data_IF_862876019489
#
_entry.id   IF_862876019489
#
_cell.length_a   1.000
_cell.length_b   1.000
_cell.length_c   1.000
_cell.angle_alpha   90.00
_cell.angle_beta   90.00
_cell.angle_gamma   90.00
#
_symmetry.space_group_name_H-M   'P 1'
#
loop_
_entity.id
_entity.type
_entity.pdbx_description
1 polymer ?
#
# COMPACT_ATOMS: atom_id res chain seq x y z
N UNK A 1 11.40 -16.60 15.12
CA UNK A 1 10.24 -16.15 13.56
C UNK A 1 9.35 -16.98 13.73
N UNK A 2 9.72 -18.52 13.51
CA UNK A 2 8.82 -19.59 13.38
C UNK A 2 7.17 -19.48 14.85
N UNK A 3 7.97 -19.28 15.96
CA UNK A 3 7.10 -19.12 17.20
C UNK A 3 5.83 -18.21 17.28
N UNK A 4 6.63 -17.15 16.25
CA UNK A 4 6.26 -15.87 16.39
C UNK A 4 4.92 -15.82 14.97
N UNK A 5 5.03 -16.32 14.37
CA UNK A 5 4.19 -16.77 12.71
C UNK A 5 3.04 -17.75 13.81
N UNK A 6 3.57 -18.82 14.23
CA UNK A 6 2.53 -19.69 14.91
C UNK A 6 1.41 -18.79 16.21
N UNK A 7 1.90 -17.68 16.56
CA UNK A 7 1.43 -17.09 17.43
C UNK A 7 0.36 -16.24 16.72
N UNK A 8 0.98 -15.65 16.05
CA UNK A 8 -0.16 -15.11 15.28
C UNK A 8 -1.24 -15.62 14.28
N UNK A 9 -0.72 -16.66 13.68
CA UNK A 9 -2.11 -17.88 13.16
C UNK A 9 -2.71 -18.09 14.53
N UNK A 10 -2.38 -18.53 15.51
CA UNK A 10 -3.31 -18.93 15.85
C UNK A 10 -4.03 -17.49 16.69
N UNK A 11 -3.64 -16.44 17.21
CA UNK A 11 -4.59 -15.59 17.83
C UNK A 11 -5.64 -15.03 16.14
N UNK A 12 -5.48 -15.06 15.02
CA UNK A 12 -6.07 -14.97 14.02
C UNK A 12 -7.04 -16.12 13.67
N UNK A 13 -7.01 -17.49 13.84
CA UNK A 13 -7.91 -18.10 13.99
C UNK A 13 -9.04 -18.19 14.94
N UNK A 14 -8.36 -18.02 16.13
CA UNK A 14 -9.40 -17.72 17.34
C UNK A 14 -10.45 -15.99 17.24
N UNK A 15 -9.97 -15.03 16.29
CA UNK A 15 -11.03 -13.75 15.97
C UNK A 15 -11.89 -14.46 14.74
N UNK A 16 -11.54 -15.39 13.44
CA UNK A 16 -12.17 -15.58 12.39
C UNK A 16 -13.12 -16.54 13.22
N UNK A 17 -12.91 -17.91 13.72
CA UNK A 17 -13.63 -18.91 14.15
C UNK A 17 -15.09 -18.54 14.51
N UNK A 18 -14.83 -17.62 15.72
CA UNK A 18 -16.27 -17.48 16.21
C UNK A 18 -17.69 -16.65 15.03
N UNK A 19 -16.53 -15.89 13.62
CA UNK A 19 -17.69 -15.72 12.82
C UNK A 19 -18.16 -16.80 11.95
N UNK A 20 -16.68 -17.56 11.20
CA UNK A 20 -17.09 -18.77 11.03
C UNK A 20 -18.08 -19.98 11.40
N UNK A 21 -18.31 -19.98 12.72
CA UNK A 21 -19.32 -20.65 13.76
C UNK A 21 -20.61 -19.81 12.94
N UNK A 22 -20.68 -18.41 13.53
CA UNK A 22 -22.20 -17.79 13.36
C UNK A 22 -22.73 -18.11 12.35
N UNK A 23 -21.76 -17.74 11.33
CA UNK A 23 -22.76 -17.28 10.08
C UNK A 23 -22.03 -18.55 8.85
N UNK A 24 -22.18 -19.55 9.32
CA UNK A 24 -21.71 -20.79 8.22
C UNK A 24 -22.64 -21.22 7.00
N UNK A 25 -23.61 -21.05 7.52
CA UNK A 25 -25.25 -21.31 6.67
C UNK A 25 -25.55 -19.86 5.90
N UNK A 26 -25.29 -18.81 6.51
CA UNK A 26 -25.28 -17.93 5.42
C UNK A 26 -24.11 -17.75 4.24
N UNK A 27 -23.51 -18.38 3.74
CA UNK A 27 -22.78 -18.24 2.36
C UNK A 27 -21.58 -17.20 2.80
N UNK A 28 -20.75 -17.13 3.25
CA UNK A 28 -19.66 -16.28 3.62
C UNK A 28 -18.64 -16.35 2.17
N UNK A 29 -18.61 -15.29 1.80
CA UNK A 29 -17.68 -15.28 0.35
C UNK A 29 -16.70 -14.45 0.76
N UNK A 30 -16.49 -13.47 1.70
CA UNK A 30 -15.60 -12.69 2.04
C UNK A 30 -14.80 -12.88 3.19
N UNK A 31 -13.62 -12.36 3.57
CA UNK A 31 -13.22 -13.12 4.38
C UNK A 31 -12.01 -11.71 4.51
N UNK A 32 -12.11 -10.60 5.38
CA UNK A 32 -10.75 -9.49 5.75
C UNK A 32 -10.59 -9.33 6.79
N UNK A 33 -9.11 -8.82 6.84
CA UNK A 33 -8.42 -8.53 8.56
C UNK A 33 -8.26 -6.50 8.27
N UNK A 34 -9.35 -5.83 8.44
CA UNK A 34 -9.79 -4.65 8.99
C UNK A 34 -8.69 -3.59 9.36
N UNK A 35 -7.73 -3.08 8.92
CA UNK A 35 -7.10 -1.90 9.40
C UNK A 35 -7.27 -0.79 9.55
N UNK A 36 -7.09 -0.01 10.52
CA UNK A 36 -7.36 1.95 10.56
C UNK A 36 -6.56 2.33 9.94
N UNK A 37 -6.98 3.87 9.71
CA UNK A 37 -5.95 4.84 9.31
C UNK A 37 -4.31 4.98 9.35
N UNK A 38 -3.82 4.41 10.48
CA UNK A 38 -2.70 4.50 11.18
C UNK A 38 -2.26 2.86 11.08
N UNK A 39 -2.60 2.03 10.37
CA UNK A 39 -2.22 0.60 10.44
C UNK A 39 -2.29 -0.27 10.95
N UNK A 40 -3.56 0.13 11.46
CA UNK A 40 -3.63 -0.95 13.23
C UNK A 40 -4.82 -2.11 12.75
N UNK A 41 -4.54 -2.86 13.31
CA UNK A 41 -6.02 -4.01 12.93
C UNK A 41 -6.80 -3.30 13.94
N UNK A 42 -8.08 -2.99 13.46
CA UNK A 42 -9.18 -3.05 14.09
C UNK A 42 -10.04 -4.08 13.96
N UNK A 43 -10.46 -4.97 13.24
CA UNK A 43 -11.31 -5.67 13.78
C UNK A 43 -11.40 -6.89 12.21
N UNK A 44 -11.54 -8.50 12.84
CA UNK A 44 -11.87 -9.17 11.70
C UNK A 44 -13.29 -9.57 11.30
N UNK A 45 -13.26 -9.32 9.82
CA UNK A 45 -15.16 -9.76 9.34
C UNK A 45 -15.34 -10.19 8.20
N UNK A 46 -16.64 -10.48 7.77
CA UNK A 46 -16.87 -11.37 7.15
C UNK A 46 -17.79 -10.93 6.47
N UNK A 47 -18.39 -11.72 4.71
CA UNK A 47 -19.24 -10.62 4.60
C UNK A 47 -20.46 -11.99 3.81
N UNK A 48 -21.35 -12.03 3.96
CA UNK A 48 -22.38 -13.42 2.86
C UNK A 48 -22.99 -13.10 2.06
N UNK A 49 -23.97 -14.43 1.56
CA UNK A 49 -24.31 -14.13 0.10
C UNK A 49 -25.71 -13.65 0.39
N UNK A 50 -26.63 -13.85 1.66
CA UNK A 50 -27.54 -13.38 2.46
C UNK A 50 -27.32 -11.46 2.53
N UNK A 51 -26.24 -11.38 2.95
CA UNK A 51 -26.30 -9.80 3.22
C UNK A 51 -26.80 -9.25 1.59
N UNK A 52 -26.39 -9.66 0.51
CA UNK A 52 -26.75 -9.50 -0.63
C UNK A 52 -27.69 -9.33 -0.96
N UNK A 53 -28.73 -10.29 -1.12
CA UNK A 53 -30.30 -10.38 -1.14
C UNK A 53 -31.47 -11.08 -0.24
N UNK A 54 -32.20 -10.27 0.08
CA UNK A 54 -32.95 -10.69 0.57
C UNK A 54 -34.56 -9.25 -0.18
N UNK A 55 -35.46 -10.13 -0.81
CA UNK A 55 -36.80 -8.88 -1.14
C UNK A 55 -37.51 -8.33 -0.29
N UNK A 56 -37.15 -8.64 1.19
CA UNK A 56 -37.74 -8.10 2.34
C UNK A 56 -37.41 -7.02 2.74
N UNK A 57 -37.73 -5.47 3.07
CA UNK A 57 -36.75 -4.73 4.04
C UNK A 57 -36.58 -5.23 5.15
N UNK A 58 -35.86 -5.77 6.33
CA UNK A 58 -35.12 -5.46 7.05
C UNK A 58 -33.90 -4.41 7.04
N UNK A 59 -34.26 -3.42 7.40
CA UNK A 59 -33.13 -2.26 7.75
C UNK A 59 -31.88 -2.18 8.39
N UNK A 60 -31.73 -3.64 9.30
CA UNK A 60 -30.30 -4.14 10.14
C UNK A 60 -29.92 -4.92 8.92
N UNK A 61 -30.06 -5.39 7.51
CA UNK A 61 -29.08 -6.95 6.74
C UNK A 61 -29.03 -6.37 5.38
N UNK A 62 -29.20 -5.32 5.15
CA UNK A 62 -28.80 -5.21 3.52
C UNK A 62 -27.59 -4.54 3.05
N UNK A 63 -26.91 -5.31 2.21
CA UNK A 63 -25.60 -4.56 1.69
C UNK A 63 -26.18 -4.52 0.02
N UNK A 64 -26.08 -3.23 -1.11
CA UNK A 64 -26.76 -3.16 -2.16
C UNK A 64 -25.06 -4.04 -2.74
N UNK A 65 -26.32 -4.99 -4.08
CA UNK A 65 -24.21 -5.46 -5.46
C UNK A 65 -23.08 -4.43 -5.34
N UNK A 66 -23.65 -3.24 -5.43
CA UNK A 66 -22.68 -2.41 -6.00
C UNK A 66 -22.04 -2.36 -4.20
N UNK A 67 -22.18 -2.60 -3.22
CA UNK A 67 -21.83 -2.00 -1.94
C UNK A 67 -21.06 -3.57 -1.60
N UNK A 68 -21.13 -4.67 -2.58
CA UNK A 68 -19.97 -5.83 -2.00
C UNK A 68 -18.87 -5.85 -1.31
N UNK A 69 -17.61 -4.86 -1.87
CA UNK A 69 -16.71 -4.84 -0.99
C UNK A 69 -16.52 -3.74 -0.58
N UNK A 70 -17.75 -3.14 -0.09
CA UNK A 70 -17.41 -1.83 1.25
C UNK A 70 -17.49 -2.65 2.18
N UNK A 71 -16.06 -2.38 2.83
CA UNK A 71 -15.75 -3.21 3.99
C UNK A 71 -16.77 -2.21 5.50
N UNK A 72 -16.90 -0.90 5.01
CA UNK A 72 -17.27 -0.03 6.20
C UNK A 72 -19.23 -0.61 5.96
N UNK A 73 -19.47 -1.03 5.28
CA UNK A 73 -20.51 -1.62 5.17
C UNK A 73 -21.03 -2.73 5.85
N UNK A 74 -20.05 -3.92 6.17
CA UNK A 74 -19.87 -4.91 6.63
C UNK A 74 -20.66 -5.38 8.02
N UNK A 75 -21.46 -5.89 8.53
CA UNK A 75 -21.80 -6.06 9.74
C UNK A 75 -21.55 -7.29 10.34
N UNK A 76 -21.27 -7.98 9.96
CA UNK A 76 -20.40 -9.17 10.74
C UNK A 76 -18.80 -8.77 10.98
N UNK A 77 -18.85 -8.18 11.86
CA UNK A 77 -17.28 -7.36 12.00
C UNK A 77 -17.15 -8.13 14.22
N UNK A 78 -15.75 -8.71 14.12
CA UNK A 78 -15.64 -9.47 15.59
C UNK A 78 -14.51 -8.20 15.89
N UNK A 79 -14.58 -7.03 16.45
CA UNK A 79 -13.77 -6.30 17.01
C UNK A 79 -12.54 -6.60 17.99
N UNK A 80 -11.29 -6.33 17.87
CA UNK A 80 -10.44 -6.82 18.72
C UNK A 80 -10.69 -7.03 19.94
N UNK A 81 -10.64 -8.23 20.60
CA UNK A 81 -10.80 -7.91 22.58
C UNK A 81 -9.69 -6.83 22.83
N UNK A 82 -9.74 -6.58 23.96
CA UNK A 82 -8.71 -5.83 24.78
C UNK A 82 -7.47 -6.68 24.71
N UNK A 83 -7.60 -7.78 25.16
CA UNK A 83 -6.81 -9.10 25.51
C UNK A 83 -6.20 -9.75 24.51
N UNK A 84 -6.51 -9.52 23.28
CA UNK A 84 -6.28 -10.22 22.35
C UNK A 84 -4.75 -10.26 22.04
N UNK A 85 -3.84 -11.32 22.01
CA UNK A 85 -2.40 -11.57 21.38
C UNK A 85 -2.67 -10.78 20.19
N UNK A 86 -3.45 -10.44 19.11
CA UNK A 86 -2.99 -9.77 18.35
C UNK A 86 -3.45 -8.19 18.25
N UNK A 87 -3.64 -7.69 19.70
CA UNK A 87 -3.30 -6.43 19.95
C UNK A 87 -1.44 -6.27 20.06
N UNK A 88 -1.27 -7.40 20.94
CA UNK A 88 0.65 -7.24 20.44
C UNK A 88 0.96 -6.90 19.11
N UNK A 89 0.69 -7.21 17.71
CA UNK A 89 1.22 -6.99 17.04
C UNK A 89 -0.14 -6.07 15.94
N UNK A 90 -0.93 -5.27 16.96
CA UNK A 90 -1.51 -4.19 16.22
C UNK A 90 -0.53 -3.01 15.85
N UNK A 91 0.68 -3.00 15.97
CA UNK A 91 1.45 -2.15 15.08
C UNK A 91 2.39 -2.97 14.56
N UNK A 92 2.09 -3.85 13.92
CA UNK A 92 2.86 -4.77 12.68
C UNK A 92 2.77 -4.30 11.55
N UNK A 93 1.83 -3.20 10.96
CA UNK A 93 2.39 -2.40 10.00
C UNK A 93 2.92 -0.69 10.08
N UNK A 94 2.57 -0.42 11.61
CA UNK A 94 3.49 0.65 11.62
C UNK A 94 5.05 1.39 10.92
N UNK A 95 5.67 -0.05 11.19
CA UNK A 95 6.72 0.18 9.86
C UNK A 95 7.21 0.18 8.92
N UNK A 96 5.68 -0.42 8.20
CA UNK A 96 5.77 0.16 6.78
C UNK A 96 5.26 2.01 6.61
N UNK A 97 4.56 2.11 7.56
CA UNK A 97 4.38 3.98 7.38
C UNK A 97 5.64 4.67 7.61
N UNK A 98 6.68 4.20 8.56
CA UNK A 98 7.73 4.68 9.35
C UNK A 98 8.95 4.10 7.77
N UNK A 99 8.99 2.94 7.41
CA UNK A 99 10.36 2.87 6.35
C UNK A 99 9.65 3.63 5.26
N UNK A 100 8.62 3.96 4.92
CA UNK A 100 8.07 5.41 3.74
C UNK A 100 8.47 6.65 4.63
N UNK A 101 8.76 6.86 5.65
CA UNK A 101 9.24 8.67 6.30
C UNK A 101 10.02 8.59 7.46
N UNK A 102 10.90 7.55 7.00
CA UNK A 102 12.28 7.19 8.01
C UNK A 102 13.30 7.03 6.77
N UNK A 103 13.98 8.47 6.70
CA UNK A 103 15.07 8.32 6.76
C UNK A 103 15.94 8.83 7.48
N UNK A 104 15.82 9.01 8.15
CA UNK A 104 17.01 9.63 9.41
C UNK A 104 18.62 8.74 9.63
N UNK A 105 19.20 9.06 8.50
CA UNK A 105 20.32 8.91 9.21
C UNK A 105 21.07 8.59 10.46
N UNK A 106 21.13 7.09 10.93
CA UNK A 106 21.92 6.97 12.33
C UNK A 106 22.75 5.87 11.92
N UNK A 107 23.86 7.06 11.51
CA UNK A 107 25.17 5.34 12.13
C UNK A 107 25.42 4.71 13.15
N UNK A 108 24.98 3.87 13.59
CA UNK A 108 25.40 3.22 14.01
C UNK A 108 25.75 1.40 14.00
N UNK A 109 26.15 0.85 13.93
CA UNK A 109 26.63 -0.31 13.45
C UNK A 109 26.10 -1.31 14.31
N UNK A 110 25.04 -2.08 14.15
CA UNK A 110 24.72 -3.53 14.17
C UNK A 110 23.64 -4.17 13.96
N UNK A 111 23.89 -5.55 13.35
CA UNK A 111 22.94 -5.87 13.02
C UNK A 111 22.51 -6.22 11.21
N UNK A 112 22.98 -6.99 10.36
CA UNK A 112 22.73 -6.94 8.86
C UNK A 112 21.24 -8.00 9.37
N UNK A 113 20.74 -7.67 8.10
CA UNK A 113 19.37 -8.42 7.24
C UNK A 113 18.31 -8.72 8.81
N UNK A 114 17.30 -7.40 8.53
CA UNK A 114 16.30 -7.91 9.89
C UNK A 114 14.77 -7.12 8.94
N UNK A 115 14.85 -6.45 7.93
CA UNK A 115 13.52 -6.03 6.99
C UNK A 115 12.99 -6.90 5.91
N UNK A 116 13.18 -7.86 6.56
CA UNK A 116 12.53 -9.04 5.74
C UNK A 116 10.77 -8.66 5.67
N UNK A 117 9.64 -7.88 4.96
CA UNK A 117 9.04 -7.25 5.29
C UNK A 117 7.61 -7.87 6.10
N UNK A 118 7.01 -7.12 7.12
CA UNK A 118 6.29 -7.45 8.58
C UNK A 118 4.93 -7.82 7.46
N UNK A 119 4.87 -7.13 6.48
CA UNK A 119 3.20 -7.73 5.90
C UNK A 119 3.36 -9.02 5.24
N UNK A 120 4.67 -9.26 4.50
CA UNK A 120 4.75 -10.57 4.06
C UNK A 120 4.19 -11.94 5.15
N UNK A 121 5.23 -11.74 6.48
CA UNK A 121 5.04 -12.52 7.33
C UNK A 121 3.41 -12.13 7.96
N UNK A 122 2.68 -11.14 7.76
CA UNK A 122 1.44 -10.91 8.47
C UNK A 122 0.50 -12.28 7.25
N UNK A 123 0.79 -11.97 5.91
CA UNK A 123 0.26 -12.54 4.82
C UNK A 123 0.50 -14.17 4.58
N UNK A 124 1.61 -14.32 5.18
CA UNK A 124 1.71 -15.79 5.25
C UNK A 124 0.84 -16.64 6.25
N UNK A 125 1.10 -15.95 7.66
CA UNK A 125 0.29 -16.57 8.82
C UNK A 125 -1.31 -16.62 8.41
N UNK A 126 -1.99 -14.99 7.45
CA UNK A 126 -3.09 -15.41 7.29
C UNK A 126 -2.97 -16.55 6.10
N UNK A 127 -2.51 -16.68 5.23
CA UNK A 127 -2.52 -17.70 4.17
C UNK A 127 -2.90 -19.13 5.00
N UNK A 128 -2.04 -19.37 6.09
CA UNK A 128 -1.83 -20.55 7.02
C UNK A 128 -3.53 -20.46 7.68
N UNK A 129 -3.83 -19.64 8.14
CA UNK A 129 -5.16 -19.13 8.63
C UNK A 129 -6.36 -20.17 7.89
N UNK A 130 -5.99 -19.17 6.21
CA UNK A 130 -7.46 -19.29 5.35
C UNK A 130 -7.29 -21.02 5.48
N UNK A 131 -5.97 -21.77 5.08
CA UNK A 131 -6.22 -23.32 4.69
C UNK A 131 -6.71 -23.73 6.44
N UNK A 132 -6.87 -23.68 7.00
CA UNK A 132 -7.35 -24.07 8.48
C UNK A 132 -8.51 -23.49 8.67
N UNK A 133 -9.21 -22.50 8.34
CA UNK A 133 -10.30 -22.19 8.37
C UNK A 133 -11.23 -23.22 6.86
N UNK A 134 -10.42 -23.04 6.11
CA UNK A 134 -11.43 -23.72 4.53
C UNK A 134 -11.33 -25.41 5.50
N UNK A 135 -10.14 -26.08 6.06
CA UNK A 135 -10.70 -27.22 6.54
C UNK A 135 -11.57 -27.53 7.44
N UNK A 136 -11.42 -26.43 8.45
CA UNK A 136 -12.63 -26.60 9.19
C UNK A 136 -13.95 -26.07 9.43
N UNK A 137 -13.82 -25.36 8.03
CA UNK A 137 -15.68 -25.22 7.41
C UNK A 137 -15.68 -25.29 6.09
N UNK A 138 -15.60 -25.94 5.49
CA UNK A 138 -15.79 -26.46 4.19
C UNK A 138 -17.34 -25.86 3.96
N UNK A 139 -16.84 -25.66 2.83
CA UNK A 139 -18.16 -24.45 2.06
C UNK A 139 -18.61 -25.36 0.50
N UNK A 140 -19.32 -26.01 0.12
CA UNK A 140 -19.94 -25.65 -1.44
C UNK A 140 -19.62 -25.33 -2.19
N UNK A 141 -19.41 -24.08 -2.11
CA UNK A 141 -18.79 -23.01 -3.37
C UNK A 141 -17.59 -22.66 -3.65
N UNK A 142 -16.98 -23.38 -2.27
CA UNK A 142 -15.66 -23.33 -2.23
C UNK A 142 -14.65 -21.99 -2.35
N UNK A 143 -14.96 -21.39 -2.77
CA UNK A 143 -14.56 -19.58 -3.07
C UNK A 143 -15.02 -18.23 -1.89
N UNK A 144 -14.59 -18.61 -0.88
CA UNK A 144 -14.23 -17.62 0.09
C UNK A 144 -12.71 -16.37 -0.52
N UNK A 145 -12.87 -15.24 -0.51
CA UNK A 145 -12.16 -14.41 -0.85
C UNK A 145 -11.54 -14.08 0.42
N UNK A 146 -9.79 -13.73 0.48
CA UNK A 146 -9.22 -13.02 1.78
C UNK A 146 -8.73 -12.33 0.95
N UNK A 147 -8.37 -11.21 2.35
CA UNK A 147 -7.71 -9.96 1.77
C UNK A 147 -7.54 -9.08 2.85
N UNK A 148 -6.36 -8.35 2.85
CA UNK A 148 -6.08 -7.37 3.95
C UNK A 148 -6.98 -5.76 3.37
N UNK A 149 -7.82 -5.79 4.44
CA UNK A 149 -9.05 -4.28 4.20
C UNK A 149 -8.22 -3.26 5.00
N UNK A 150 -7.85 -2.40 4.22
CA UNK A 150 -7.35 -0.85 3.91
C UNK A 150 -7.83 0.12 3.29
N UNK A 151 -9.03 0.66 3.52
CA UNK A 151 -9.71 1.55 2.68
C UNK A 151 -8.79 2.33 1.70
N UNK A 152 -7.91 2.94 2.34
CA UNK A 152 -7.08 4.41 2.11
C UNK A 152 -5.35 3.66 0.98
N UNK A 153 -5.47 2.43 1.21
CA UNK A 153 -4.43 1.60 0.41
C UNK A 153 -4.94 1.11 -0.43
N UNK A 154 -5.34 0.88 -1.71
CA UNK A 154 -6.31 -0.43 -2.57
C UNK A 154 -4.98 -1.08 -2.99
N UNK A 155 -3.50 0.04 -3.37
CA UNK A 155 -2.73 -1.78 -3.49
C UNK A 155 -2.73 -2.83 -3.09
N UNK A 156 -2.61 -1.95 -1.37
CA UNK A 156 -2.66 -3.70 -0.36
C UNK A 156 -3.57 -4.28 -0.60
N UNK A 157 -4.76 -3.32 -0.78
CA UNK A 157 -5.86 -4.84 -0.45
C UNK A 157 -5.75 -5.75 -2.13
N UNK A 158 -5.38 -5.28 -3.10
CA UNK A 158 -5.15 -5.77 -4.54
C UNK A 158 -4.33 -6.92 -4.22
N UNK A 159 -2.81 -6.17 -3.77
CA UNK A 159 -1.50 -7.26 -3.57
C UNK A 159 -2.32 -8.19 -2.69
N UNK A 160 -3.12 -7.90 -1.45
CA UNK A 160 -3.10 -9.08 -0.43
C UNK A 160 -4.13 -10.05 -1.17
N UNK A 161 -4.67 -9.78 -2.00
CA UNK A 161 -6.19 -10.64 -2.48
C UNK A 161 -5.39 -11.64 -3.47
N UNK A 162 -4.53 -10.91 -4.57
CA UNK A 162 -3.99 -11.67 -5.22
C UNK A 162 -2.91 -13.20 -4.38
N UNK A 163 -2.26 -12.63 -3.19
CA UNK A 163 -1.69 -13.30 -2.63
C UNK A 163 -2.29 -14.56 -1.64
N UNK A 164 -3.41 -14.01 -1.24
CA UNK A 164 -3.95 -15.47 -0.05
C UNK A 164 -4.90 -15.72 -1.11
N UNK A 165 -5.37 -15.87 -2.91
CA UNK A 165 -6.32 -16.53 -2.96
C UNK A 165 -5.75 -17.02 -4.54
N UNK A 166 -6.62 -18.18 -4.76
CA UNK A 166 -5.94 -18.60 -6.59
C UNK A 166 -6.91 -17.88 -7.48
N UNK A 167 -6.92 -17.41 -8.58
CA UNK A 167 -7.64 -16.97 -9.62
C UNK A 167 -8.57 -17.67 -9.34
N UNK A 168 -10.36 -16.75 -9.23
CA UNK A 168 -11.38 -16.95 -9.27
C UNK A 168 -12.25 -15.54 -10.02
N UNK A 169 -13.43 -15.99 -10.00
CA UNK A 169 -14.67 -14.92 -11.00
C UNK A 169 -15.02 -13.73 -9.51
N UNK A 170 -15.06 -14.42 -8.32
CA UNK A 170 -14.80 -13.84 -6.90
C UNK A 170 -13.75 -12.26 -6.54
N UNK A 171 -12.53 -13.18 -6.81
CA UNK A 171 -11.31 -12.46 -7.18
C UNK A 171 -11.10 -11.21 -8.08
N UNK A 172 -12.09 -11.76 -9.67
CA UNK A 172 -12.00 -10.70 -10.60
C UNK A 172 -12.91 -9.56 -10.53
N UNK A 173 -14.19 -10.15 -9.47
CA UNK A 173 -15.04 -8.90 -8.86
C UNK A 173 -14.40 -7.92 -8.05
N UNK A 174 -13.81 -8.30 -7.30
CA UNK A 174 -12.94 -7.76 -6.12
C UNK A 174 -12.12 -6.78 -6.91
N UNK A 175 -11.07 -7.03 -7.75
CA UNK A 175 -10.15 -6.26 -8.48
C UNK A 175 -10.66 -5.03 -9.33
N UNK A 176 -11.83 -5.41 -9.62
CA UNK A 176 -12.79 -4.32 -11.07
C UNK A 176 -13.38 -3.50 -10.11
N UNK A 177 -13.61 -3.69 -8.92
CA UNK A 177 -13.90 -3.18 -7.94
C UNK A 177 -13.06 -1.85 -7.28
N UNK A 178 -11.68 -2.36 -7.26
CA UNK A 178 -11.00 -1.54 -6.66
C UNK A 178 -9.69 -1.07 -7.30
N UNK A 179 -9.64 -1.42 -8.52
CA UNK A 179 -9.02 -1.05 -9.56
C UNK A 179 -8.90 0.59 -9.95
N UNK A 180 -10.13 1.15 -9.78
CA UNK A 180 -10.68 2.13 -10.08
C UNK A 180 -10.39 3.09 -8.88
N UNK A 181 -10.24 2.93 -7.81
CA UNK A 181 -10.47 3.55 -6.65
C UNK A 181 -8.31 3.80 -6.86
N UNK A 182 -8.13 2.40 -6.69
CA UNK A 182 -6.58 2.97 -7.05
C UNK A 182 -6.05 3.70 -8.18
N UNK A 183 -6.82 3.91 -9.28
CA UNK A 183 -6.90 4.87 -10.02
C UNK A 183 -6.97 6.12 -9.69
N UNK A 184 -8.07 6.31 -9.47
CA UNK A 184 -8.63 7.33 -8.11
C UNK A 184 -7.41 8.47 -7.23
N UNK A 185 -6.56 7.21 -6.69
CA UNK A 185 -5.93 7.36 -5.60
C UNK A 185 -4.49 8.13 -6.44
N UNK A 186 -4.11 7.54 -7.54
CA UNK A 186 -3.24 7.70 -8.58
C UNK A 186 -2.99 8.93 -9.21
N UNK A 187 -4.73 8.96 -9.10
CA UNK A 187 -4.65 10.22 -10.19
C UNK A 187 -5.07 11.68 -9.24
N UNK A 188 -4.93 11.06 -8.29
CA UNK A 188 -5.36 11.94 -6.53
C UNK A 188 -3.58 12.60 -6.55
N UNK A 189 -2.43 11.76 -6.70
CA UNK A 189 -1.51 11.83 -6.04
C UNK A 189 -0.71 12.63 -7.64
N UNK A 190 -1.32 12.83 -8.53
CA UNK A 190 -1.11 13.51 -9.57
C UNK A 190 -0.49 14.59 -9.64
N UNK A 191 0.57 15.32 -8.67
CA UNK A 191 1.46 16.22 -8.89
C UNK A 191 1.04 17.52 -9.07
N UNK A 192 0.10 18.46 -8.44
CA UNK A 192 -0.09 19.77 -7.82
C UNK A 192 1.41 19.76 -7.73
N UNK A 193 2.79 20.57 -8.69
CA UNK A 193 3.29 21.24 -7.92
C UNK A 193 3.54 22.53 -7.21
N UNK A 194 3.96 22.76 -6.42
CA UNK A 194 4.08 24.07 -5.55
C UNK A 194 4.73 24.87 -6.24
N UNK A 195 5.05 26.03 -5.88
CA UNK A 195 5.66 26.95 -6.69
C UNK A 195 7.42 26.93 -6.30
N UNK A 196 7.57 26.01 -5.39
CA UNK A 196 9.11 25.78 -4.77
C UNK A 196 9.47 24.59 -5.43
N UNK A 197 8.97 23.65 -5.56
CA UNK A 197 9.16 22.66 -6.71
C UNK A 197 9.25 23.09 -8.07
N UNK A 198 8.68 23.98 -8.38
CA UNK A 198 8.93 24.37 -9.79
C UNK A 198 10.17 25.17 -10.10
N UNK A 199 10.57 26.13 -9.12
CA UNK A 199 11.84 26.90 -8.68
C UNK A 199 13.18 26.14 -9.04
N UNK A 200 13.08 24.92 -8.07
CA UNK A 200 13.70 23.82 -8.03
C UNK A 200 14.21 23.02 -9.07
N UNK A 201 13.13 22.63 -10.04
CA UNK A 201 13.19 21.82 -11.61
C UNK A 201 13.56 23.07 -12.23
N UNK A 202 13.35 23.98 -12.38
CA UNK A 202 13.69 25.05 -13.42
C UNK A 202 15.71 25.38 -12.75
N UNK A 203 16.28 25.12 -11.67
CA UNK A 203 17.11 25.56 -11.22
C UNK A 203 18.14 24.02 -11.60
N UNK A 204 17.57 23.13 -11.45
CA UNK A 204 18.00 21.75 -11.74
C UNK A 204 18.61 21.30 -12.98
N UNK A 205 17.17 22.35 -14.20
CA UNK A 205 17.50 22.23 -15.71
C UNK A 205 18.42 23.01 -15.68
N UNK A 206 18.61 24.72 -15.46
CA UNK A 206 19.60 25.25 -15.92
C UNK A 206 20.81 24.71 -15.59
N UNK A 207 21.53 23.68 -14.48
CA UNK A 207 22.16 23.38 -13.85
C UNK A 207 22.68 22.00 -15.33
N UNK A 208 22.02 21.64 -15.82
CA UNK A 208 21.88 20.11 -16.43
C UNK A 208 22.25 21.42 -17.86
N UNK A 209 21.98 22.44 -18.45
CA UNK A 209 22.26 22.68 -19.58
C UNK A 209 23.40 23.94 -20.14
N UNK A 210 24.26 23.88 -18.34
CA UNK A 210 25.18 24.57 -18.75
C UNK A 210 26.30 23.60 -19.58
N UNK A 211 27.33 24.22 -20.30
CA UNK A 211 28.42 23.58 -21.57
C UNK A 211 29.45 24.37 -20.84
N UNK A 212 30.32 23.16 -20.75
CA UNK A 212 30.53 22.00 -20.86
C UNK A 212 29.77 21.38 -19.72
N UNK A 213 28.76 20.20 -20.38
CA UNK A 213 28.26 19.59 -19.02
C UNK A 213 29.50 18.88 -18.30
N UNK A 214 29.55 18.68 -17.13
CA UNK A 214 30.17 18.25 -16.07
C UNK A 214 29.53 17.06 -15.28
N UNK A 215 29.66 16.01 -15.05
CA UNK A 215 28.99 15.31 -13.92
C UNK A 215 29.40 15.41 -12.45
N UNK A 216 30.91 16.06 -12.19
CA UNK A 216 31.19 16.16 -11.10
C UNK A 216 30.50 17.53 -10.72
N UNK A 217 30.28 18.30 -11.70
CA UNK A 217 29.59 19.84 -11.35
C UNK A 217 28.45 19.37 -10.91
N UNK A 218 27.42 19.04 -11.67
CA UNK A 218 26.40 18.15 -11.60
C UNK A 218 26.13 17.53 -10.47
N UNK A 219 26.70 16.58 -9.64
CA UNK A 219 26.69 16.28 -8.78
C UNK A 219 26.56 17.11 -7.32
N UNK A 220 27.96 17.97 -7.56
CA UNK A 220 28.24 18.97 -6.35
C UNK A 220 27.51 19.99 -6.61
N UNK A 221 26.66 20.22 -7.68
CA UNK A 221 25.29 21.34 -7.52
C UNK A 221 24.37 20.95 -6.87
N UNK A 222 23.81 19.91 -7.30
CA UNK A 222 22.66 19.01 -6.73
C UNK A 222 22.70 18.29 -5.26
N UNK A 223 23.41 18.42 -4.75
CA UNK A 223 24.08 18.24 -3.22
C UNK A 223 23.97 19.76 -3.01
N UNK A 224 24.45 21.09 -3.03
CA UNK A 224 24.15 22.33 -2.53
C UNK A 224 22.36 22.45 -2.77
N UNK A 225 21.98 22.06 -3.53
CA UNK A 225 20.16 21.83 -3.75
C UNK A 225 19.91 21.70 -2.06
N UNK A 226 20.21 20.64 -1.89
CA UNK A 226 20.09 19.69 -1.03
C UNK A 226 19.78 20.21 0.64
N UNK A 227 20.86 21.13 0.24
CA UNK A 227 21.25 22.09 1.61
C UNK A 227 20.10 23.22 1.85
N UNK A 228 19.07 23.43 0.29
CA UNK A 228 18.11 24.51 0.92
C UNK A 228 17.36 24.40 2.34
N UNK A 229 16.74 25.32 2.59
CA UNK A 229 15.78 25.25 3.59
C UNK A 229 14.63 24.84 3.12
N UNK A 230 14.16 25.30 1.92
CA UNK A 230 13.10 24.96 0.69
C UNK A 230 12.88 23.19 0.35
N UNK A 231 14.43 22.88 0.56
CA UNK A 231 14.38 21.38 -0.06
C UNK A 231 13.73 20.49 0.74
N UNK A 232 13.38 20.41 2.31
CA UNK A 232 12.76 19.40 3.04
C UNK A 232 11.21 19.51 2.60
N UNK A 233 10.67 20.99 2.30
CA UNK A 233 9.06 20.98 2.07
C UNK A 233 9.09 20.90 0.35
N UNK A 234 9.87 20.35 -0.14
CA UNK A 234 9.42 19.69 -1.89
C UNK A 234 9.33 18.75 -2.26
N UNK A 235 8.09 18.22 -3.05
CA UNK A 235 8.33 17.34 -3.75
C UNK A 235 9.41 15.68 -3.47
N UNK A 236 8.43 14.82 -2.72
CA UNK A 236 9.42 13.60 -2.73
C UNK A 236 10.22 13.21 -3.74
N UNK A 237 9.19 13.22 -4.86
CA UNK A 237 9.96 12.78 -6.02
C UNK A 237 10.86 13.12 -6.87
N UNK A 238 10.69 14.14 -6.59
CA UNK A 238 12.23 15.58 -6.73
C UNK A 238 13.27 15.78 -6.17
N UNK A 239 12.80 15.51 -4.65
CA UNK A 239 14.14 15.11 -3.73
C UNK A 239 14.60 14.01 -4.02
N UNK A 240 14.22 13.03 -4.61
CA UNK A 240 14.64 11.55 -5.13
C UNK A 240 15.46 11.69 -6.22
N UNK A 241 15.37 12.50 -7.10
CA UNK A 241 15.96 13.14 -8.80
C UNK A 241 17.44 13.81 -8.07
N UNK A 242 17.13 15.06 -7.36
CA UNK A 242 18.72 15.55 -6.55
C UNK A 242 19.41 14.73 -6.03
N UNK A 243 18.97 13.90 -4.95
CA UNK A 243 19.75 13.01 -4.31
C UNK A 243 20.45 12.02 -5.35
N UNK A 244 19.49 11.46 -5.90
CA UNK A 244 20.22 10.48 -7.27
C UNK A 244 21.18 11.27 -8.42
N UNK A 245 21.26 12.51 -8.72
CA UNK A 245 21.95 13.13 -8.95
C UNK A 245 23.47 13.58 -8.02
N UNK A 246 23.34 14.03 -7.03
CA UNK A 246 24.05 14.23 -6.17
C UNK A 246 24.96 13.12 -5.73
N UNK A 247 24.34 11.79 -5.88
CA UNK A 247 25.41 10.77 -5.38
C UNK A 247 26.25 10.61 -6.85
N UNK A 248 26.05 10.65 -7.91
CA UNK A 248 26.66 10.17 -8.95
C UNK A 248 28.41 10.09 -8.60
N UNK A 249 28.27 8.92 -8.67
CA UNK A 249 29.60 8.69 -8.74
C UNK A 249 30.67 8.50 -10.11
N UNK A 250 31.56 9.68 -10.58
CA UNK A 250 32.51 9.74 -11.51
C UNK A 250 33.40 8.81 -11.49
N UNK A 251 33.71 7.99 -12.63
CA UNK A 251 35.15 7.92 -13.06
C UNK A 251 35.04 5.65 -13.47
N UNK A 252 34.16 5.37 -13.70
CA UNK A 252 34.07 3.76 -14.96
C UNK A 252 33.31 3.93 -15.74
N UNK A 253 33.67 3.07 -16.87
CA UNK A 253 32.44 2.46 -17.49
C UNK A 253 30.96 1.88 -17.44
N UNK A 254 31.06 1.46 -16.00
CA UNK A 254 29.72 0.80 -15.06
C UNK A 254 28.94 2.41 -14.44
N UNK A 255 29.81 3.98 -14.16
CA UNK A 255 29.22 4.92 -13.75
C UNK A 255 27.95 5.13 -13.59
N UNK A 256 27.37 4.83 -12.24
CA UNK A 256 25.70 5.38 -12.37
C UNK A 256 25.40 6.53 -12.60
N UNK A 257 26.68 7.31 -13.16
CA UNK A 257 26.20 8.93 -13.64
C UNK A 257 25.38 9.20 -14.78
N UNK A 258 24.91 9.85 -13.98
CA UNK A 258 23.23 10.43 -14.84
C UNK A 258 23.73 11.49 -16.32
N UNK A 259 23.26 11.00 -17.47
CA UNK A 259 23.68 12.00 -18.79
C UNK A 259 22.67 13.30 -18.80
N UNK A 260 23.45 14.14 -19.67
CA UNK A 260 22.32 15.64 -19.05
C UNK A 260 20.71 15.16 -20.38
N UNK A 261 20.55 14.35 -21.11
CA UNK A 261 19.72 13.72 -21.49
C UNK A 261 18.46 13.39 -20.74
N UNK A 262 19.33 12.13 -20.08
CA UNK A 262 18.23 11.57 -18.61
C UNK A 262 17.53 12.49 -17.53
N UNK A 263 18.73 13.02 -17.15
CA UNK A 263 18.07 14.48 -16.21
C UNK A 263 17.06 15.41 -16.52
N UNK A 264 16.94 16.02 -18.58
CA UNK A 264 16.21 16.57 -19.02
C UNK A 264 14.85 15.95 -18.99
N UNK A 265 14.77 14.43 -19.18
CA UNK A 265 14.21 13.70 -19.22
C UNK A 265 12.84 13.47 -18.00
N UNK A 266 13.98 13.27 -16.90
CA UNK A 266 13.01 13.10 -15.70
C UNK A 266 12.34 14.52 -15.34
N UNK A 267 13.01 15.36 -15.83
CA UNK A 267 12.60 16.58 -15.04
C UNK A 267 11.18 16.82 -16.10
N UNK A 268 11.29 16.58 -17.21
CA UNK A 268 9.87 16.78 -17.87
C UNK A 268 9.01 15.92 -17.77
N UNK A 269 9.10 14.61 -17.15
CA UNK A 269 8.33 13.79 -17.05
C UNK A 269 7.40 14.42 -15.62
N UNK A 270 7.58 15.37 -14.65
CA UNK A 270 6.55 16.64 -13.76
C UNK A 270 5.81 17.41 -14.49
N UNK A 271 6.14 18.24 -15.51
CA UNK A 271 5.22 18.59 -16.50
C UNK A 271 4.48 18.39 -17.35
N UNK A 272 4.63 17.05 -18.00
CA UNK A 272 3.80 16.45 -18.65
C UNK A 272 2.72 15.48 -17.91
N UNK A 273 3.14 14.80 -16.73
CA UNK A 273 2.37 15.01 -15.89
C UNK A 273 1.10 15.32 -15.34
N UNK A 274 1.23 16.83 -15.19
CA UNK A 274 0.49 17.58 -14.95
C UNK A 274 -0.33 18.13 -15.84
N UNK A 275 0.18 18.80 -16.98
CA UNK A 275 -0.71 18.69 -18.17
C UNK A 275 -2.13 17.73 -18.68
N UNK A 276 -2.13 16.49 -18.03
CA UNK A 276 -3.37 16.17 -18.45
C UNK A 276 -4.71 16.87 -17.81
N UNK A 277 -4.43 17.78 -16.99
CA UNK A 277 -5.12 18.57 -16.08
C UNK A 277 -6.16 19.36 -17.19
N UNK A 278 -5.51 19.83 -18.15
CA UNK A 278 -6.56 20.46 -18.96
C UNK A 278 -6.58 20.12 -20.27
N UNK A 279 -7.58 19.21 -20.60
CA UNK A 279 -8.43 19.47 -21.43
C UNK A 279 -9.99 19.53 -20.86
N UNK A 280 -10.29 20.63 -21.78
CA UNK A 280 -11.47 21.01 -21.47
C UNK A 280 -12.61 19.89 -22.47
N UNK A 281 -13.76 19.28 -21.88
CA UNK A 281 -14.68 18.65 -22.34
C UNK A 281 -14.84 19.18 -23.30
N UNK A 282 -14.69 18.65 -24.82
CA UNK A 282 -15.60 18.99 -26.15
C UNK A 282 -16.36 17.66 -26.04
#
# INVERSE_FOLDING_TARGET
>A
MLEHINLLKNALIQEFQPLFQQYKNDGIYACTLVFNSYMHIECAAVSTSRSIYAEEEDRAQYLAAQDRWNIQKWRYTSPLKKNSVLNRYRYALNDLAESKNSFSYSQTETAPHKTENQLQTLLDAFKQVKTVLMELYPQPSGQILFFIGLPAQPEIEIHSAHYLNPQSSLLESFINDREPKLQAVLHLKRFKLSQSDKDLLIDLAQLAEMDPYDELHMAHAAYLLTLEASFAETNLYIQRLIHAIAAMATGSKDSCAMQKYEIIERINQFYHASSYSTQPAC
#
